data_IF_364648434457
#
_entry.id   IF_364648434457
#
_cell.length_a   1.000
_cell.length_b   1.000
_cell.length_c   1.000
_cell.angle_alpha   90.00
_cell.angle_beta   90.00
_cell.angle_gamma   90.00
#
_symmetry.space_group_name_H-M   'P 1'
#
loop_
_entity.id
_entity.type
_entity.pdbx_description
1 polymer ?
#
# COMPACT_ATOMS: atom_id res chain seq x y z
N UNK A 1 25.49 -22.03 4.51
CA UNK A 1 27.19 -21.84 4.43
C UNK A 1 27.75 -22.45 5.61
N UNK A 2 29.15 -22.78 5.27
CA UNK A 2 29.84 -23.64 6.77
C UNK A 2 29.99 -23.01 7.92
N UNK A 3 29.29 -22.17 8.59
CA UNK A 3 29.83 -21.14 9.54
C UNK A 3 30.26 -21.46 10.54
N UNK A 4 30.45 -22.81 11.29
CA UNK A 4 30.70 -23.30 12.47
C UNK A 4 32.75 -23.60 12.08
N UNK A 5 32.79 -24.51 10.81
CA UNK A 5 34.38 -24.12 10.36
C UNK A 5 35.04 -22.91 10.20
N UNK A 6 34.23 -22.02 9.58
CA UNK A 6 34.62 -20.75 9.98
C UNK A 6 35.09 -20.17 11.17
N UNK A 7 34.55 -20.24 11.99
CA UNK A 7 34.47 -20.12 13.46
C UNK A 7 35.55 -20.98 13.93
N UNK A 8 35.44 -22.07 13.61
CA UNK A 8 36.64 -23.68 14.19
C UNK A 8 38.17 -22.56 13.84
N UNK A 9 38.32 -22.37 12.64
CA UNK A 9 39.43 -22.36 11.90
C UNK A 9 39.74 -20.54 12.30
N UNK A 10 39.06 -19.97 12.33
CA UNK A 10 39.39 -18.37 13.30
C UNK A 10 39.83 -17.81 14.88
N UNK A 11 39.19 -19.52 15.52
CA UNK A 11 39.54 -19.48 16.49
C UNK A 11 40.72 -20.23 17.02
N UNK A 12 41.72 -21.03 15.91
CA UNK A 12 42.87 -21.81 15.44
C UNK A 12 43.77 -20.77 15.47
N UNK A 13 43.64 -19.57 15.03
CA UNK A 13 43.98 -18.26 14.21
C UNK A 13 44.21 -16.91 15.50
N UNK A 14 43.51 -17.94 16.91
CA UNK A 14 43.21 -16.76 18.18
C UNK A 14 42.42 -15.76 17.73
N UNK A 15 41.87 -15.97 16.77
CA UNK A 15 40.53 -14.47 16.56
C UNK A 15 39.27 -15.21 17.12
N UNK A 16 39.10 -14.78 18.78
CA UNK A 16 37.72 -15.74 19.52
C UNK A 16 36.69 -14.97 18.97
N UNK A 17 36.97 -13.39 18.80
CA UNK A 17 35.56 -12.77 18.58
C UNK A 17 35.23 -12.42 17.48
N UNK A 18 34.07 -13.06 17.16
CA UNK A 18 33.54 -13.36 15.96
C UNK A 18 31.81 -12.99 16.33
N UNK A 19 31.85 -12.11 14.78
CA UNK A 19 30.43 -11.78 14.50
C UNK A 19 29.59 -12.35 13.00
N UNK A 20 29.11 -13.32 12.81
CA UNK A 20 28.41 -13.28 12.05
C UNK A 20 27.21 -12.63 11.41
N UNK A 21 27.39 -11.94 9.79
CA UNK A 21 26.50 -11.01 9.49
C UNK A 21 26.06 -11.36 8.01
N UNK A 22 24.68 -11.69 8.13
CA UNK A 22 24.21 -11.49 6.15
C UNK A 22 24.02 -10.46 5.87
N UNK A 23 24.91 -10.74 4.68
CA UNK A 23 24.97 -9.32 3.85
C UNK A 23 23.83 -8.87 2.84
N UNK A 24 23.39 -10.41 2.58
CA UNK A 24 22.45 -10.98 1.73
C UNK A 24 20.67 -10.28 2.02
N UNK A 25 20.56 -11.08 3.02
CA UNK A 25 19.28 -10.99 3.92
C UNK A 25 19.50 -10.15 5.15
N UNK A 26 18.85 -8.75 5.47
CA UNK A 26 19.15 -7.78 5.96
C UNK A 26 17.94 -8.07 7.46
N UNK A 27 18.81 -8.22 8.36
CA UNK A 27 18.10 -9.09 9.74
C UNK A 27 18.55 -7.65 10.30
N UNK A 28 17.84 -6.70 10.82
CA UNK A 28 17.94 -5.61 12.26
C UNK A 28 18.46 -5.80 13.45
N UNK A 29 18.26 -7.05 13.79
CA UNK A 29 19.07 -7.92 14.99
C UNK A 29 20.44 -7.73 14.54
N UNK A 30 20.78 -8.74 13.37
CA UNK A 30 21.96 -8.82 12.81
C UNK A 30 22.89 -7.70 13.08
N UNK A 31 22.33 -6.77 12.96
CA UNK A 31 23.40 -5.21 12.33
C UNK A 31 23.39 -4.83 13.92
N UNK A 32 22.51 -4.91 14.82
CA UNK A 32 22.49 -4.40 16.15
C UNK A 32 23.72 -5.46 16.88
N UNK A 33 23.72 -6.56 16.78
CA UNK A 33 24.88 -7.61 17.42
C UNK A 33 26.19 -7.38 16.69
N UNK A 34 26.19 -6.49 15.27
CA UNK A 34 27.38 -6.38 14.80
C UNK A 34 27.97 -5.38 15.75
N UNK A 35 27.13 -4.51 15.85
CA UNK A 35 27.66 -2.98 16.50
C UNK A 35 27.90 -2.94 17.91
N UNK A 36 27.50 -4.34 18.87
CA UNK A 36 27.31 -4.43 20.23
C UNK A 36 28.30 -5.13 20.13
N UNK A 37 29.45 -6.39 18.77
CA UNK A 37 30.11 -6.89 19.42
C UNK A 37 31.44 -5.71 18.88
N UNK A 38 31.18 -4.91 18.25
CA UNK A 38 32.65 -3.69 17.35
C UNK A 38 32.38 -2.82 19.54
N UNK A 39 31.19 -2.62 20.16
CA UNK A 39 31.53 -2.13 21.23
C UNK A 39 32.04 -2.96 22.08
N UNK A 40 31.89 -3.92 22.34
CA UNK A 40 32.84 -5.16 23.14
C UNK A 40 34.52 -5.15 23.18
N UNK A 41 34.74 -4.82 21.74
CA UNK A 41 36.28 -4.49 21.45
C UNK A 41 36.51 -3.56 20.95
N UNK A 42 36.49 -2.83 20.49
CA UNK A 42 36.98 -1.24 20.60
C UNK A 42 36.06 -0.31 21.59
N UNK A 43 36.70 -0.66 23.36
CA UNK A 43 36.03 0.24 24.22
C UNK A 43 36.50 1.90 24.32
N UNK A 44 37.29 2.44 23.50
CA UNK A 44 37.44 3.72 23.63
C UNK A 44 36.75 4.84 22.76
N UNK A 45 36.04 3.84 21.69
CA UNK A 45 34.75 3.97 21.01
C UNK A 45 33.19 3.96 21.35
N UNK A 46 33.17 3.34 22.85
CA UNK A 46 31.79 2.98 23.54
C UNK A 46 30.89 3.81 23.15
N UNK A 47 30.83 5.06 23.43
CA UNK A 47 29.56 6.36 23.32
C UNK A 47 29.93 6.53 21.45
N UNK A 48 30.70 6.82 21.19
CA UNK A 48 30.06 6.69 19.39
C UNK A 48 29.37 5.60 18.78
N UNK A 49 29.74 4.27 19.27
CA UNK A 49 29.27 2.99 19.01
C UNK A 49 27.49 3.14 19.40
N UNK A 50 27.55 3.59 20.47
CA UNK A 50 26.20 4.04 21.68
C UNK A 50 24.78 4.73 20.69
N UNK A 51 26.36 5.86 20.30
CA UNK A 51 25.56 6.81 19.72
C UNK A 51 24.88 6.61 18.16
N UNK A 52 25.58 5.71 17.48
CA UNK A 52 25.43 5.25 15.86
C UNK A 52 24.24 4.01 16.37
N UNK A 53 24.28 3.09 17.09
CA UNK A 53 23.03 2.40 17.59
C UNK A 53 21.95 3.28 17.46
N UNK A 54 22.05 4.00 18.35
CA UNK A 54 20.76 5.02 18.55
C UNK A 54 20.38 5.58 17.46
N UNK A 55 21.25 6.40 16.88
CA UNK A 55 20.82 7.12 15.24
C UNK A 55 20.33 5.78 14.48
N UNK A 56 21.30 5.00 14.30
CA UNK A 56 20.36 3.97 13.51
C UNK A 56 18.63 3.24 13.34
N UNK A 57 18.80 3.03 14.76
CA UNK A 57 17.71 2.79 15.34
C UNK A 57 16.35 3.44 15.12
N UNK A 58 16.67 5.31 15.24
CA UNK A 58 15.82 6.33 15.10
C UNK A 58 15.56 6.21 13.89
N UNK A 59 16.21 5.84 12.66
CA UNK A 59 16.31 6.31 11.16
C UNK A 59 15.39 4.76 10.89
N UNK A 60 15.76 3.69 10.99
CA UNK A 60 14.71 2.94 10.57
C UNK A 60 13.05 3.25 11.59
N UNK A 61 13.32 3.39 12.12
CA UNK A 61 11.70 3.80 12.99
C UNK A 61 10.90 4.90 11.86
N UNK A 62 11.88 5.74 11.41
CA UNK A 62 11.33 6.96 10.70
C UNK A 62 10.95 6.62 9.60
N UNK A 63 11.44 5.73 8.73
CA UNK A 63 11.59 5.32 7.63
C UNK A 63 10.33 4.36 7.42
N UNK A 64 10.02 3.93 8.35
CA UNK A 64 8.83 2.85 8.41
C UNK A 64 7.48 3.65 9.15
N UNK A 65 7.54 4.97 9.73
CA UNK A 65 6.90 5.70 9.94
C UNK A 65 6.40 6.28 8.73
N UNK A 66 7.35 6.89 8.27
CA UNK A 66 7.05 7.61 6.19
C UNK A 66 6.83 6.53 5.58
N UNK A 67 7.04 5.69 5.47
CA UNK A 67 6.71 4.50 4.25
C UNK A 67 4.77 4.17 4.47
N UNK A 68 4.78 3.89 6.08
CA UNK A 68 3.35 3.85 6.52
C UNK A 68 2.19 5.12 6.24
N UNK A 69 2.97 6.20 5.89
CA UNK A 69 2.34 7.46 6.24
C UNK A 69 1.92 7.48 4.21
N UNK A 70 2.73 6.84 3.96
CA UNK A 70 2.47 7.14 2.57
C UNK A 70 2.11 6.06 1.30
N UNK A 71 1.87 4.80 2.14
CA UNK A 71 0.85 3.94 1.71
C UNK A 71 -0.98 4.43 2.58
N UNK A 72 -0.92 5.21 3.36
CA UNK A 72 -2.29 5.53 4.28
C UNK A 72 -2.84 6.30 3.12
N UNK A 73 -1.61 7.72 2.66
CA UNK A 73 -2.47 9.01 1.56
C UNK A 73 -2.41 8.07 0.16
N UNK A 74 -1.85 6.86 -0.01
CA UNK A 74 -2.63 6.17 -1.39
C UNK A 74 -4.10 6.22 -0.99
N UNK A 75 -3.97 5.20 -0.13
CA UNK A 75 -5.42 4.59 0.18
C UNK A 75 -6.39 5.27 0.50
N UNK A 76 -6.54 6.53 1.31
CA UNK A 76 -7.23 7.59 1.26
C UNK A 76 -7.79 8.63 -0.02
N UNK A 77 -6.23 8.87 -0.43
CA UNK A 77 -7.14 9.63 -1.87
C UNK A 77 -7.63 8.31 -3.16
N UNK A 78 -6.90 7.10 -2.96
CA UNK A 78 -7.77 6.30 -3.94
C UNK A 78 -9.34 6.11 -3.37
N UNK A 79 -9.79 6.20 -1.97
CA UNK A 79 -10.70 5.86 -1.86
C UNK A 79 -11.96 7.22 -1.74
N UNK A 80 -10.71 8.05 -1.49
CA UNK A 80 -11.96 9.53 -2.15
C UNK A 80 -11.80 10.07 -3.50
N UNK A 81 -11.33 9.38 -4.20
CA UNK A 81 -11.41 9.87 -5.80
C UNK A 81 -12.64 9.59 -6.74
N UNK A 82 -13.07 10.24 -7.46
CA UNK A 82 -14.34 10.35 -7.69
C UNK A 82 -14.19 10.84 -9.18
N UNK A 83 -14.15 9.52 -10.00
CA UNK A 83 -14.55 9.94 -11.32
C UNK A 83 -15.73 9.97 -12.47
N UNK A 84 -15.99 11.40 -12.39
CA UNK A 84 -17.41 11.81 -13.30
C UNK A 84 -17.68 10.77 -14.78
N UNK A 85 -18.53 10.36 -14.87
CA UNK A 85 -19.21 9.84 -15.81
C UNK A 85 -20.18 11.01 -16.94
N UNK A 86 -19.63 11.55 -18.06
CA UNK A 86 -20.37 11.97 -18.83
C UNK A 86 -21.60 11.77 -18.92
N UNK A 87 -22.44 12.61 -18.91
CA UNK A 87 -24.30 12.31 -18.96
C UNK A 87 -24.56 12.00 -20.80
N UNK A 88 -25.13 10.88 -21.09
CA UNK A 88 -24.78 10.26 -22.56
C UNK A 88 -27.26 10.45 -22.49
N UNK A 89 -27.28 10.53 -23.66
CA UNK A 89 -28.37 10.52 -23.77
C UNK A 89 -29.41 8.97 -23.53
N UNK A 90 -30.88 9.03 -22.94
CA UNK A 90 -30.94 7.67 -22.07
C UNK A 90 -31.17 6.41 -23.15
N UNK A 91 -31.93 7.14 -24.41
CA UNK A 91 -31.97 6.08 -25.54
C UNK A 91 -30.52 5.77 -26.32
N UNK A 92 -29.66 6.47 -26.18
CA UNK A 92 -28.34 6.11 -26.76
C UNK A 92 -27.68 4.94 -25.59
N UNK A 93 -28.05 3.68 -25.88
CA UNK A 93 -26.76 2.63 -24.74
C UNK A 93 -25.58 2.41 -25.26
N UNK A 94 -25.08 2.72 -26.66
CA UNK A 94 -23.99 2.54 -26.89
C UNK A 94 -22.83 4.09 -26.95
N UNK A 95 -23.41 5.05 -26.57
CA UNK A 95 -22.89 6.00 -26.07
C UNK A 95 -22.99 6.35 -24.64
N UNK A 96 -24.07 5.87 -23.85
CA UNK A 96 -23.62 5.22 -22.75
C UNK A 96 -22.67 4.06 -22.22
N UNK A 97 -22.33 3.34 -22.64
CA UNK A 97 -21.39 2.27 -22.57
C UNK A 97 -20.02 2.66 -22.74
N UNK A 98 -19.77 3.64 -24.08
CA UNK A 98 -18.28 3.89 -24.42
C UNK A 98 -18.06 4.98 -23.14
N UNK A 99 -19.04 6.39 -22.62
CA UNK A 99 -18.50 7.25 -21.79
C UNK A 99 -18.73 6.81 -20.72
N UNK A 100 -18.89 5.50 -19.90
CA UNK A 100 -19.04 4.62 -18.76
C UNK A 100 -17.25 3.87 -19.12
N UNK A 101 -17.21 3.22 -20.34
CA UNK A 101 -15.33 2.88 -20.33
C UNK A 101 -14.49 3.92 -20.39
N UNK A 102 -14.56 4.92 -21.56
CA UNK A 102 -13.60 5.72 -20.92
C UNK A 102 -13.35 6.37 -19.30
N UNK A 103 -14.74 6.69 -19.15
CA UNK A 103 -14.23 6.85 -17.06
C UNK A 103 -13.78 5.92 -16.21
N UNK A 104 -13.98 4.67 -16.80
CA UNK A 104 -13.07 3.71 -16.31
C UNK A 104 -11.51 3.62 -16.66
N UNK A 105 -11.01 3.78 -17.73
CA UNK A 105 -9.84 3.93 -18.27
C UNK A 105 -8.77 5.12 -17.30
N UNK A 106 -9.86 6.18 -17.40
CA UNK A 106 -9.62 7.74 -16.95
C UNK A 106 -9.16 7.47 -15.48
N UNK A 107 -10.25 6.47 -14.58
CA UNK A 107 -10.29 6.16 -13.18
C UNK A 107 -8.52 5.22 -12.98
N UNK A 108 -8.87 3.77 -13.75
CA UNK A 108 -7.81 3.21 -13.94
C UNK A 108 -6.41 3.96 -13.68
N UNK A 109 -5.90 4.46 -14.68
CA UNK A 109 -5.03 5.61 -15.04
C UNK A 109 -4.43 6.18 -13.73
N UNK A 110 -5.33 7.35 -13.07
CA UNK A 110 -5.47 7.78 -12.23
C UNK A 110 -4.60 7.03 -11.43
N UNK A 111 -5.33 5.69 -10.93
CA UNK A 111 -4.78 5.10 -9.59
C UNK A 111 -3.76 4.56 -10.03
N UNK A 112 -3.35 4.12 -11.29
CA UNK A 112 -1.91 3.39 -11.60
C UNK A 112 -0.75 4.08 -11.48
N UNK A 113 -1.07 6.03 -11.79
CA UNK A 113 -0.08 7.31 -11.88
C UNK A 113 0.14 7.22 -9.97
N UNK A 114 -1.01 7.64 -8.99
CA UNK A 114 -0.93 7.39 -7.75
C UNK A 114 -0.32 6.20 -7.31
N UNK A 115 0.09 5.02 -7.48
CA UNK A 115 0.55 3.86 -6.61
C UNK A 115 2.13 4.23 -7.61
N UNK A 116 2.49 3.89 -8.19
CA UNK A 116 3.29 5.03 -8.90
C UNK A 116 4.49 5.97 -8.01
N UNK A 117 3.82 6.98 -8.12
CA UNK A 117 4.08 7.97 -6.88
C UNK A 117 4.90 7.88 -5.59
N UNK A 118 3.36 6.94 -4.90
CA UNK A 118 3.53 6.46 -3.84
C UNK A 118 4.40 5.31 -3.48
N UNK A 119 5.37 4.66 -4.70
CA UNK A 119 6.14 3.62 -4.60
C UNK A 119 7.29 4.13 -4.60
N UNK A 120 7.91 5.30 -5.45
CA UNK A 120 8.49 6.38 -5.09
C UNK A 120 8.82 6.86 -3.32
N UNK A 121 7.75 7.28 -2.99
CA UNK A 121 7.66 7.97 -1.74
C UNK A 121 8.21 6.82 -0.57
N UNK A 122 7.82 5.44 -0.79
CA UNK A 122 8.16 4.56 -0.22
C UNK A 122 9.73 4.18 -0.36
N UNK A 123 10.56 4.26 -1.51
CA UNK A 123 11.77 4.11 -1.68
C UNK A 123 12.32 5.40 -1.23
N UNK A 124 12.07 6.48 -1.19
CA UNK A 124 12.42 7.33 -0.84
C UNK A 124 12.72 7.98 1.01
N UNK A 125 11.26 7.03 1.49
CA UNK A 125 10.83 6.58 3.15
C UNK A 125 12.75 6.23 3.63
N UNK A 126 13.37 5.15 2.61
CA UNK A 126 14.38 4.35 3.47
C UNK A 126 15.64 4.75 2.21
N UNK A 127 15.36 6.09 1.79
CA UNK A 127 16.81 6.76 1.48
C UNK A 127 17.11 6.32 0.25
N UNK A 128 16.74 5.61 -0.68
CA UNK A 128 17.05 5.36 -1.88
C UNK A 128 17.29 6.17 -2.88
N UNK A 129 18.04 6.41 -3.52
CA UNK A 129 18.37 7.92 -4.21
C UNK A 129 17.86 7.22 -5.86
N UNK A 130 17.29 9.10 -6.40
CA UNK A 130 16.29 8.56 -7.22
C UNK A 130 16.78 7.35 -8.42
N UNK A 131 17.84 7.85 -9.59
CA UNK A 131 18.43 6.74 -9.77
C UNK A 131 18.70 5.25 -9.60
N UNK A 132 18.61 4.64 -8.37
CA UNK A 132 18.60 3.43 -7.53
C UNK A 132 17.13 3.17 -7.39
N UNK A 133 16.33 3.60 -7.27
CA UNK A 133 14.63 4.05 -7.18
C UNK A 133 14.17 3.34 -8.58
N UNK A 134 14.57 3.86 -9.42
CA UNK A 134 13.80 3.50 -11.01
C UNK A 134 14.04 1.99 -11.46
N UNK A 135 15.73 2.24 -10.55
CA UNK A 135 16.18 0.61 -10.98
C UNK A 135 15.93 -0.24 -9.87
N UNK A 136 15.57 0.16 -8.39
CA UNK A 136 14.55 -1.05 -7.83
C UNK A 136 13.56 -1.21 -7.91
N UNK A 137 12.76 -0.38 -8.46
CA UNK A 137 11.58 -0.26 -8.64
C UNK A 137 11.37 -1.34 -10.11
N UNK A 138 11.85 -1.29 -10.79
CA UNK A 138 12.08 -1.90 -12.14
C UNK A 138 12.11 -3.38 -11.56
N UNK A 139 13.24 -3.65 -10.51
CA UNK A 139 13.86 -4.91 -10.52
C UNK A 139 12.58 -5.50 -9.16
N UNK A 140 11.92 -4.61 -8.13
CA UNK A 140 10.65 -4.84 -7.76
C UNK A 140 9.90 -4.99 -8.31
N UNK A 141 9.34 -5.05 -9.92
CA UNK A 141 8.15 -5.27 -10.56
C UNK A 141 8.66 -6.47 -11.66
N UNK A 142 9.41 -6.89 -11.28
CA UNK A 142 9.86 -8.44 -11.76
C UNK A 142 8.79 -9.31 -10.84
N UNK A 143 8.07 -9.77 -11.48
CA UNK A 143 6.60 -10.77 -10.81
C UNK A 143 5.75 -10.36 -10.13
N UNK A 144 5.00 -9.90 -9.22
CA UNK A 144 3.74 -9.61 -9.13
C UNK A 144 3.37 -7.90 -8.84
N UNK A 145 4.40 -7.52 -8.95
CA UNK A 145 4.11 -5.94 -8.74
C UNK A 145 4.29 -5.56 -10.26
N UNK A 146 4.64 -6.37 -11.18
CA UNK A 146 4.60 -5.82 -12.34
C UNK A 146 3.67 -6.07 -13.37
N UNK A 147 2.95 -7.11 -12.60
CA UNK A 147 1.52 -7.41 -13.38
C UNK A 147 0.25 -6.06 -12.77
N UNK A 148 -0.67 -5.85 -13.89
CA UNK A 148 -1.15 -4.74 -13.71
C UNK A 148 -1.95 -4.74 -13.20
N UNK A 149 -2.28 -3.65 -12.02
CA UNK A 149 -3.40 -3.79 -10.86
C UNK A 149 -4.68 -4.04 -11.29
N UNK A 150 -5.21 -4.34 -12.48
CA UNK A 150 -6.58 -4.10 -13.14
C UNK A 150 -6.78 -5.43 -14.04
N UNK A 151 -5.76 -6.46 -13.90
CA UNK A 151 -5.47 -7.79 -14.52
C UNK A 151 -5.45 -8.92 -13.46
N UNK A 152 -6.77 -9.53 -14.10
CA UNK A 152 -6.96 -10.66 -13.95
C UNK A 152 -5.96 -11.78 -12.83
N UNK A 153 -4.79 -11.90 -13.52
CA UNK A 153 -3.42 -12.42 -12.55
C UNK A 153 -3.47 -11.73 -11.61
N UNK A 154 -3.15 -10.34 -11.42
CA UNK A 154 -3.19 -9.37 -9.84
C UNK A 154 -4.40 -9.97 -9.09
N UNK A 155 -5.59 -10.32 -9.22
CA UNK A 155 -6.59 -10.39 -8.73
C UNK A 155 -6.23 -12.29 -8.19
N UNK A 156 -5.64 -12.93 -8.36
CA UNK A 156 -5.61 -14.51 -8.42
C UNK A 156 -4.46 -14.23 -7.45
N UNK A 157 -2.83 -13.75 -7.65
CA UNK A 157 -1.79 -13.70 -6.64
C UNK A 157 -1.92 -13.19 -5.73
N UNK A 158 -2.75 -12.33 -5.58
CA UNK A 158 -3.06 -11.37 -4.04
C UNK A 158 -4.00 -12.23 -3.35
N UNK A 159 -4.66 -13.21 -3.98
CA UNK A 159 -4.78 -14.36 -2.92
C UNK A 159 -6.76 -13.66 -3.11
N UNK A 160 -6.83 -13.07 -4.14
CA UNK A 160 -8.79 -13.41 -3.99
C UNK A 160 -9.35 -13.65 -5.19
N UNK A 161 -8.45 -14.98 -5.71
CA UNK A 161 -9.20 -15.57 -7.04
C UNK A 161 -10.14 -16.48 -6.45
N UNK A 162 -10.53 -17.03 -5.21
CA UNK A 162 -11.98 -17.79 -4.73
C UNK A 162 -12.73 -16.74 -4.92
N UNK A 163 -12.65 -15.35 -4.84
CA UNK A 163 -13.85 -14.64 -4.52
C UNK A 163 -14.56 -14.59 -6.46
N UNK A 164 -13.51 -14.75 -7.22
CA UNK A 164 -13.72 -14.42 -8.98
C UNK A 164 -14.47 -16.09 -9.19
N UNK A 165 -13.81 -16.75 -8.34
CA UNK A 165 -13.75 -18.65 -8.69
C UNK A 165 -15.55 -18.86 -8.21
N UNK A 166 -16.67 -18.18 -7.79
CA UNK A 166 -17.71 -18.37 -7.34
C UNK A 166 -18.87 -18.38 -8.81
N UNK A 167 -18.02 -17.86 -10.14
CA UNK A 167 -19.04 -17.13 -11.16
C UNK A 167 -18.22 -18.55 -11.96
N UNK A 168 -17.96 -18.90 -11.91
CA UNK A 168 -17.04 -20.27 -13.18
C UNK A 168 -18.34 -21.36 -13.13
N UNK A 169 -19.40 -21.18 -12.74
CA UNK A 169 -20.53 -22.14 -13.05
C UNK A 169 -21.86 -21.82 -13.76
N UNK A 170 -22.04 -20.32 -13.89
CA UNK A 170 -23.55 -20.12 -14.54
C UNK A 170 -23.43 -18.85 -14.94
N UNK A 171 -23.84 -18.45 -16.75
CA UNK A 171 -24.20 -17.37 -17.29
C UNK A 171 -23.46 -16.31 -17.65
N UNK A 172 -23.22 -16.89 -18.90
CA UNK A 172 -23.34 -15.89 -20.06
C UNK A 172 -22.87 -14.81 -19.79
N UNK A 173 -21.80 -14.21 -20.20
CA UNK A 173 -21.36 -12.68 -21.36
C UNK A 173 -21.60 -11.87 -20.68
N UNK A 174 -22.28 -11.53 -19.56
CA UNK A 174 -22.76 -10.12 -19.11
C UNK A 174 -22.12 -9.20 -17.67
N UNK A 175 -21.26 -10.21 -16.77
CA UNK A 175 -21.30 -9.84 -15.70
C UNK A 175 -19.76 -10.14 -15.37
N UNK A 176 -19.01 -9.98 -16.13
CA UNK A 176 -17.22 -10.43 -16.32
C UNK A 176 -16.54 -9.22 -16.01
N UNK A 177 -17.25 -7.99 -16.48
CA UNK A 177 -17.13 -6.34 -15.77
C UNK A 177 -16.98 -6.08 -14.35
N UNK A 178 -18.02 -6.12 -13.92
CA UNK A 178 -18.58 -6.31 -12.42
C UNK A 178 -17.44 -6.40 -11.69
N UNK A 179 -16.71 -7.61 -11.84
CA UNK A 179 -16.28 -8.42 -10.97
C UNK A 179 -14.22 -8.22 -11.03
N UNK A 180 -14.13 -7.86 -12.33
CA UNK A 180 -12.85 -7.68 -12.98
C UNK A 180 -11.93 -6.43 -12.81
N UNK A 181 -13.24 -5.14 -13.11
CA UNK A 181 -12.84 -3.86 -12.63
C UNK A 181 -12.50 -3.23 -11.84
N UNK A 182 -12.62 -4.26 -10.50
CA UNK A 182 -12.50 -3.69 -8.92
C UNK A 182 -13.30 -2.10 -8.86
N UNK A 183 -14.29 -1.75 -9.50
CA UNK A 183 -15.15 -0.27 -9.97
C UNK A 183 -16.22 -0.42 -9.19
N UNK A 184 -16.62 0.12 -8.13
CA UNK A 184 -17.87 -0.18 -7.63
C UNK A 184 -18.71 0.82 -8.15
N UNK A 185 -19.63 0.67 -9.41
CA UNK A 185 -20.59 1.39 -9.47
C UNK A 185 -21.82 1.26 -8.18
N UNK A 186 -21.68 1.96 -7.40
CA UNK A 186 -22.45 2.57 -6.56
C UNK A 186 -21.67 2.28 -4.79
N UNK A 187 -21.01 2.86 -4.04
CA UNK A 187 -21.45 3.48 -2.80
C UNK A 187 -22.18 4.86 -2.57
N UNK A 188 -22.40 5.32 -3.68
CA UNK A 188 -23.39 6.73 -3.23
C UNK A 188 -24.85 6.14 -2.60
N UNK A 189 -25.47 4.80 -2.70
CA UNK A 189 -26.50 4.45 -1.94
C UNK A 189 -26.05 4.28 -1.04
N UNK A 190 -25.21 4.55 -0.18
CA UNK A 190 -24.89 4.53 1.72
C UNK A 190 -24.80 5.80 2.11
N UNK A 191 -24.53 6.87 1.04
CA UNK A 191 -24.45 8.42 1.49
C UNK A 191 -25.64 9.08 1.49
N UNK A 192 -26.77 8.52 1.90
CA UNK A 192 -27.76 9.48 2.30
C UNK A 192 -29.09 8.57 2.52
N UNK A 193 -28.57 8.23 3.93
CA UNK A 193 -30.26 7.74 5.15
C UNK A 193 -29.33 7.77 6.36
N UNK A 194 -28.73 9.25 6.75
CA UNK A 194 -29.08 9.89 8.22
C UNK A 194 -29.15 11.02 8.48
N UNK A 195 -29.94 11.43 9.22
CA UNK A 195 -30.43 12.29 10.00
C UNK A 195 -31.54 13.27 8.87
N UNK A 196 -33.34 12.82 9.29
CA UNK A 196 -34.09 13.82 9.11
C UNK A 196 -34.08 15.60 9.70
N UNK A 197 -34.20 16.30 9.45
CA UNK A 197 -34.49 17.54 10.24
C UNK A 197 -34.38 18.85 8.95
N UNK A 198 -36.16 19.26 8.62
CA UNK A 198 -36.37 20.71 8.13
C UNK A 198 -35.71 21.21 6.45
N UNK A 199 -36.42 21.27 5.72
CA UNK A 199 -36.19 21.89 3.97
C UNK A 199 -35.87 23.22 4.44
N UNK A 200 -34.47 23.09 4.48
CA UNK A 200 -33.69 25.02 4.61
C UNK A 200 -33.61 25.18 3.02
N UNK A 201 -34.16 26.39 2.21
CA UNK A 201 -34.21 26.73 1.22
C UNK A 201 -32.79 27.38 1.27
N UNK A 202 -31.53 26.90 0.19
CA UNK A 202 -30.62 27.25 -0.31
C UNK A 202 -30.41 26.55 -1.89
N UNK A 203 -30.71 27.42 -2.57
CA UNK A 203 -30.58 26.71 -3.94
C UNK A 203 -29.56 26.22 -4.66
N UNK A 204 -28.01 26.36 -3.88
CA UNK A 204 -26.80 26.12 -4.51
C UNK A 204 -26.69 24.08 -3.77
N UNK A 205 -27.49 23.74 -3.08
CA UNK A 205 -27.33 22.25 -2.43
C UNK A 205 -28.29 21.71 -3.17
N UNK A 206 -29.21 22.01 -3.93
CA UNK A 206 -30.59 21.64 -4.58
C UNK A 206 -30.01 21.28 -6.14
N UNK A 207 -28.63 21.64 -6.61
CA UNK A 207 -27.94 21.62 -7.71
C UNK A 207 -27.18 20.72 -7.68
N UNK A 208 -26.85 19.73 -6.58
CA UNK A 208 -26.02 18.49 -6.08
C UNK A 208 -26.52 17.58 -6.23
N UNK A 209 -28.25 18.06 -5.64
CA UNK A 209 -29.27 16.63 -5.80
C UNK A 209 -30.13 16.46 -7.35
N UNK A 210 -29.87 17.86 -7.94
CA UNK A 210 -30.35 17.59 -9.19
C UNK A 210 -29.68 17.18 -10.45
N UNK A 211 -28.09 17.27 -10.24
CA UNK A 211 -27.30 16.12 -10.91
C UNK A 211 -27.15 15.18 -10.68
N UNK A 212 -27.51 14.49 -9.88
CA UNK A 212 -27.88 13.06 -9.21
C UNK A 212 -29.21 12.49 -9.88
N UNK A 213 -30.00 13.10 -9.92
CA UNK A 213 -31.25 12.89 -10.32
C UNK A 213 -31.34 12.80 -12.06
N UNK A 214 -29.94 13.36 -12.53
CA UNK A 214 -30.02 13.82 -14.23
C UNK A 214 -28.83 12.60 -14.78
N UNK A 215 -28.48 11.31 -13.93
CA UNK A 215 -27.69 10.21 -14.60
C UNK A 215 -26.19 10.65 -14.39
N UNK A 216 -25.80 11.38 -13.55
CA UNK A 216 -24.24 11.43 -12.98
C UNK A 216 -24.00 10.12 -12.58
N UNK A 217 -23.63 8.96 -13.05
CA UNK A 217 -22.97 7.71 -12.31
C UNK A 217 -21.12 8.03 -12.59
N UNK A 218 -20.85 8.15 -11.26
CA UNK A 218 -20.12 8.53 -10.69
C UNK A 218 -19.21 7.56 -10.43
N UNK A 219 -17.88 6.76 -11.01
CA UNK A 219 -16.68 5.83 -10.76
C UNK A 219 -15.91 5.93 -9.31
N UNK A 220 -15.89 5.00 -8.37
CA UNK A 220 -14.91 5.02 -7.56
C UNK A 220 -14.46 3.32 -7.16
N UNK A 221 -13.12 3.52 -7.12
CA UNK A 221 -12.25 2.15 -6.10
C UNK A 221 -13.12 1.58 -5.53
N UNK A 222 -12.85 -0.06 -5.81
CA UNK A 222 -13.80 -0.72 -4.98
C UNK A 222 -12.62 -1.47 -3.88
N UNK A 223 -13.61 -2.00 -2.95
CA UNK A 223 -12.96 -2.81 -2.01
C UNK A 223 -11.43 -3.69 -2.35
N UNK A 224 -11.83 -4.16 -3.83
CA UNK A 224 -10.63 -5.23 -4.37
C UNK A 224 -9.54 -4.38 -4.57
N UNK A 225 -9.88 -3.43 -5.59
CA UNK A 225 -8.46 -2.39 -5.97
C UNK A 225 -7.84 -2.24 -4.78
N UNK A 226 -8.58 -1.41 -3.66
CA UNK A 226 -8.02 -0.55 -1.95
C UNK A 226 -7.49 -1.59 -1.62
N UNK A 227 -7.74 -2.95 -1.58
CA UNK A 227 -7.06 -3.84 -1.18
C UNK A 227 -5.08 -4.71 -1.67
N UNK A 228 -6.03 -4.45 -3.04
CA UNK A 228 -4.69 -5.12 -4.14
C UNK A 228 -3.47 -3.84 -4.07
N UNK A 229 -3.71 -2.39 -4.02
CA UNK A 229 -3.02 -1.52 -4.06
C UNK A 229 -2.22 -1.56 -2.25
N UNK A 230 -3.15 -2.01 -1.08
CA UNK A 230 -2.91 -2.13 0.01
C UNK A 230 -1.31 -3.30 0.51
N UNK A 231 -1.73 -4.46 -0.70
CA UNK A 231 -0.99 -5.92 -0.76
C UNK A 231 0.59 -5.60 -1.23
N UNK A 232 0.50 -4.56 -2.54
CA UNK A 232 1.41 -4.43 -3.18
C UNK A 232 2.24 -3.24 -2.55
N UNK A 233 1.57 -2.29 -1.85
CA UNK A 233 2.49 -1.29 -1.19
C UNK A 233 3.08 -1.87 0.11
N UNK A 234 2.52 -2.72 0.59
CA UNK A 234 3.49 -3.07 2.06
C UNK A 234 4.09 -4.30 1.48
N UNK A 235 4.31 -5.17 0.71
CA UNK A 235 4.95 -5.94 -0.36
C UNK A 235 6.26 -5.18 -0.18
N UNK A 236 6.14 -3.92 -1.48
CA UNK A 236 7.23 -3.21 -1.59
C UNK A 236 7.97 -3.04 -0.51
N UNK A 237 7.54 -2.54 0.98
CA UNK A 237 7.63 -1.65 1.56
C UNK A 237 8.53 -2.86 2.67
N UNK A 238 8.01 -3.93 2.71
CA UNK A 238 8.42 -5.35 3.43
C UNK A 238 9.63 -5.47 2.69
N UNK A 239 10.26 -5.50 1.34
CA UNK A 239 10.65 -6.26 0.56
C UNK A 239 11.92 -5.04 0.97
N UNK A 240 11.93 -3.71 0.54
CA UNK A 240 12.85 -2.81 1.24
C UNK A 240 13.20 -3.54 2.21
N UNK A 241 12.67 -3.40 3.74
CA UNK A 241 13.00 -3.54 4.99
C UNK A 241 14.12 -4.85 5.41
N UNK A 242 13.99 -5.54 4.05
CA UNK A 242 14.48 -6.93 4.47
C UNK A 242 15.60 -7.13 3.82
N UNK A 243 16.03 -5.95 2.64
CA UNK A 243 17.33 -5.98 1.70
C UNK A 243 18.42 -5.70 2.05
N UNK A 244 19.53 -6.77 2.62
CA UNK A 244 20.73 -6.58 2.75
C UNK A 244 21.57 -5.53 1.87
N UNK A 245 22.65 -4.84 2.68
CA UNK A 245 23.48 -3.68 1.83
C UNK A 245 24.69 -4.63 0.71
N UNK A 246 24.63 -6.24 0.46
CA UNK A 246 24.87 -6.85 -0.29
C UNK A 246 24.64 -7.59 -1.32
N UNK A 247 22.98 -7.35 -1.25
CA UNK A 247 21.98 -8.03 -2.16
C UNK A 247 21.58 -7.49 -3.04
N UNK A 248 22.80 -8.37 -4.40
CA UNK A 248 22.47 -7.43 -5.52
C UNK A 248 21.10 -8.42 -6.22
N UNK A 249 20.47 -9.26 -5.64
CA UNK A 249 19.80 -9.77 -6.14
C UNK A 249 18.36 -9.03 -6.17
N UNK A 250 17.70 -9.26 -7.34
CA UNK A 250 16.19 -8.48 -8.05
C UNK A 250 15.15 -8.74 -6.60
N UNK A 251 14.28 -7.49 -6.27
CA UNK A 251 13.67 -7.94 -4.45
C UNK A 251 12.45 -8.37 -5.28
N UNK A 252 12.15 -9.34 -4.68
CA UNK A 252 11.11 -10.83 -4.55
C UNK A 252 10.09 -10.19 -3.63
N UNK A 253 8.72 -9.60 -3.61
CA UNK A 253 7.91 -9.51 -2.79
C UNK A 253 7.55 -10.91 -2.44
N UNK A 254 8.03 -11.53 -1.23
CA UNK A 254 7.55 -12.79 -0.60
C UNK A 254 5.88 -13.04 -0.17
N UNK A 255 5.32 -13.97 -0.35
CA UNK A 255 4.19 -14.41 -0.84
C UNK A 255 3.36 -14.54 0.63
N UNK A 256 3.88 -13.65 1.45
CA UNK A 256 3.20 -13.64 2.81
C UNK A 256 2.06 -12.28 2.29
N UNK A 257 0.84 -13.24 2.02
CA UNK A 257 -0.69 -12.52 1.90
C UNK A 257 -0.72 -12.05 2.78
N UNK A 258 -1.25 -10.72 2.91
CA UNK A 258 -2.24 -10.20 4.55
C UNK A 258 -3.13 -10.68 4.60
N UNK A 259 -3.63 -11.48 5.51
CA UNK A 259 -4.56 -11.89 5.90
C UNK A 259 -6.03 -11.08 5.69
N UNK A 260 -6.92 -11.57 5.62
CA UNK A 260 -8.44 -11.11 5.31
C UNK A 260 -8.88 -10.28 6.12
N UNK A 261 -8.87 -10.41 7.19
CA UNK A 261 -9.31 -9.80 8.33
C UNK A 261 -8.40 -8.56 8.80
N UNK A 262 -7.37 -8.30 8.19
CA UNK A 262 -6.59 -7.21 8.18
C UNK A 262 -6.88 -6.37 7.13
N UNK A 263 -6.97 -6.79 6.01
CA UNK A 263 -7.49 -6.33 4.64
C UNK A 263 -9.05 -5.77 4.89
N UNK A 264 -9.69 -6.15 5.24
CA UNK A 264 -11.42 -5.95 6.00
C UNK A 264 -10.96 -5.07 6.62
N UNK A 265 -10.46 -4.82 7.86
CA UNK A 265 -10.27 -4.02 8.57
C UNK A 265 -9.82 -2.48 8.30
N UNK A 266 -8.72 -2.38 7.54
CA UNK A 266 -8.22 -1.31 6.55
C UNK A 266 -9.15 -0.28 5.94
N UNK A 267 -9.54 -1.17 4.53
CA UNK A 267 -10.55 -0.82 4.38
C UNK A 267 -12.03 0.14 4.90
N UNK A 268 -12.49 -0.72 5.61
CA UNK A 268 -13.37 -0.03 7.17
C UNK A 268 -13.14 1.02 7.63
N UNK A 269 -11.72 1.07 7.66
CA UNK A 269 -10.77 2.70 8.57
C UNK A 269 -11.45 3.37 6.78
N UNK A 270 -11.50 2.74 5.77
CA UNK A 270 -11.32 4.00 5.05
C UNK A 270 -12.77 4.25 4.40
N UNK A 271 -13.73 3.73 5.31
CA UNK A 271 -15.27 4.60 4.73
C UNK A 271 -15.43 5.86 4.71
N UNK A 272 -14.85 6.32 5.90
CA UNK A 272 -14.94 7.98 5.95
C UNK A 272 -14.11 8.76 4.71
N UNK A 273 -13.05 8.26 4.23
CA UNK A 273 -12.63 8.73 3.37
C UNK A 273 -13.64 8.83 2.00
N UNK A 274 -14.44 7.20 1.74
CA UNK A 274 -15.18 7.44 0.63
C UNK A 274 -16.34 8.69 0.79
N UNK A 275 -16.60 8.83 1.77
CA UNK A 275 -17.67 9.79 1.89
C UNK A 275 -17.55 11.65 1.69
N UNK A 276 -15.72 11.35 0.92
CA UNK A 276 -15.52 13.12 1.35
C UNK A 276 -14.35 12.89 -0.21
N UNK A 277 -15.05 13.45 -1.18
CA UNK A 277 -14.50 13.45 -2.22
C UNK A 277 -13.12 14.34 -2.68
N UNK A 278 -13.87 15.99 -1.39
CA UNK A 278 -12.46 16.55 -1.36
C UNK A 278 -11.92 15.98 -1.22
N UNK A 279 -11.05 14.79 -0.02
CA UNK A 279 -9.99 14.38 0.42
C UNK A 279 -8.83 13.77 -0.49
N UNK A 280 -9.47 13.65 -2.11
CA UNK A 280 -8.55 13.25 -2.42
C UNK A 280 -7.62 13.96 -3.25
N UNK A 281 -5.66 13.24 -3.45
CA UNK A 281 -5.06 14.04 -3.97
C UNK A 281 -4.74 13.32 -5.29
N UNK A 282 -5.47 12.41 -5.46
CA UNK A 282 -5.17 11.87 -7.00
C UNK A 282 -5.31 13.17 -8.35
N UNK A 283 -4.20 12.94 -8.57
CA UNK A 283 -4.57 14.11 -10.14
C UNK A 283 -3.95 15.33 -9.10
N UNK A 284 -3.90 15.86 -8.55
CA UNK A 284 -3.59 17.19 -7.84
C UNK A 284 -3.07 17.31 -6.44
N UNK A 285 -2.25 18.63 -5.88
CA UNK A 285 -2.05 18.65 -4.75
C UNK A 285 -3.08 18.14 -3.71
N UNK A 286 -2.67 16.84 -2.72
CA UNK A 286 -3.06 16.61 -1.73
C UNK A 286 -3.93 18.10 -1.05
N UNK A 287 -5.15 17.52 -0.81
CA UNK A 287 -5.58 18.68 0.37
C UNK A 287 -5.32 18.56 1.44
N UNK A 288 -5.08 19.97 2.28
CA UNK A 288 -5.06 19.74 3.90
C UNK A 288 -6.55 19.85 4.46
N UNK A 289 -6.61 19.30 5.67
CA UNK A 289 -7.61 18.79 6.18
C UNK A 289 -7.79 18.21 7.87
N UNK A 290 -8.16 18.46 8.93
CA UNK A 290 -7.85 17.98 10.31
C UNK A 290 -8.76 16.09 10.19
N UNK A 291 -9.42 16.22 9.30
CA UNK A 291 -10.31 14.96 9.46
C UNK A 291 -9.41 13.85 8.55
N UNK A 292 -8.76 14.37 7.46
CA UNK A 292 -8.42 14.02 6.38
C UNK A 292 -6.57 12.57 7.47
N UNK A 293 -6.23 14.25 7.92
CA UNK A 293 -5.23 13.42 8.45
C UNK A 293 -5.53 12.43 9.47
N UNK A 294 -6.31 12.94 10.37
CA UNK A 294 -7.00 11.67 11.57
C UNK A 294 -7.00 10.72 10.67
N UNK A 295 -8.08 10.67 9.25
CA UNK A 295 -8.08 9.13 8.79
C UNK A 295 -6.80 8.71 8.27
N UNK A 296 -5.60 9.17 7.75
CA UNK A 296 -4.20 8.81 7.34
C UNK A 296 -4.10 8.37 8.96
N UNK A 297 -3.38 8.89 9.84
CA UNK A 297 -3.02 8.78 11.06
C UNK A 297 -3.42 7.20 11.54
N UNK A 298 -4.53 7.11 11.26
CA UNK A 298 -5.56 5.86 11.57
C UNK A 298 -5.03 4.47 10.34
N UNK A 299 -5.16 5.04 9.62
CA UNK A 299 -4.78 3.82 8.62
C UNK A 299 -3.22 4.10 8.52
N UNK A 300 -2.17 4.74 8.73
CA UNK A 300 -0.94 4.48 8.65
C UNK A 300 -0.24 3.45 9.75
N UNK A 301 -1.29 4.17 10.98
CA UNK A 301 -1.27 2.69 12.36
C UNK A 301 -1.37 1.24 12.14
N UNK A 302 -2.41 1.09 11.65
CA UNK A 302 -2.97 -0.09 10.97
C UNK A 302 -1.61 -0.62 9.96
N UNK A 303 -1.64 -0.05 8.98
CA UNK A 303 -0.46 -0.18 7.96
C UNK A 303 0.72 -0.52 8.44
N UNK A 304 1.47 -0.02 9.58
CA UNK A 304 2.45 -0.12 10.44
C UNK A 304 2.71 -1.61 10.99
N UNK A 305 1.79 -2.23 11.55
CA UNK A 305 1.68 -3.34 12.29
C UNK A 305 2.39 -4.40 11.00
N UNK A 306 1.49 -4.21 9.52
CA UNK A 306 1.70 -5.23 8.90
C UNK A 306 3.32 -5.02 7.71
N UNK A 307 3.45 -3.34 7.90
CA UNK A 307 5.15 -3.55 7.33
C UNK A 307 5.76 -4.08 8.38
N UNK A 308 6.08 -4.20 9.45
CA UNK A 308 6.52 -4.86 10.90
C UNK A 308 5.89 -5.69 11.56
N UNK A 309 5.44 -6.83 10.69
CA UNK A 309 4.56 -7.84 11.81
C UNK A 309 5.14 -8.14 13.54
N UNK A 310 4.06 -7.95 14.39
CA UNK A 310 4.76 -8.27 15.49
C UNK A 310 5.18 -9.99 15.59
N UNK A 311 6.55 -10.08 15.88
CA UNK A 311 6.88 -11.46 16.45
C UNK A 311 5.98 -11.81 17.23
N UNK A 312 5.35 -13.65 17.05
CA UNK A 312 4.81 -14.08 18.31
C UNK A 312 5.32 -14.26 19.11
N UNK A 313 6.83 -14.04 19.13
CA UNK A 313 7.70 -14.49 20.48
C UNK A 313 7.77 -14.09 21.70
N UNK A 314 6.54 -12.23 21.74
CA UNK A 314 6.22 -11.97 23.09
C UNK A 314 5.15 -13.04 23.56
N UNK A 315 4.23 -13.89 23.46
CA UNK A 315 3.59 -14.57 23.65
C UNK A 315 3.67 -15.49 24.85
N UNK A 316 5.19 -15.94 24.64
CA UNK A 316 5.78 -16.96 26.01
C UNK A 316 6.42 -16.30 27.19
N UNK A 317 6.25 -15.14 27.87
CA UNK A 317 6.84 -14.60 28.73
C UNK A 317 5.68 -14.53 30.01
#
# INVERSE_FOLDING_TARGET
ARVDEWREALARLGLHATASFDTVIYESRDEQRLFEAMRVLADDFRDDIDALIKDRRARRRWSIDRASRAIAELLVDAASHLQPVPPAPADDEALQAERKRESEEALQAALREHERLTFHSILAAFEFKTDDAETTLLECTEGRLGIDLFSGDAIRQAGFGAVAGAASGAASGAAIDLVFGGMSLGAASALGALIGGTFGSSATQTRRLYRRLRGANDLHAGDLTLKLMLSRSVDLARAILRRGHADERKVRPEEVALEKTVLDKIVKALKSARSHPSWSGVGKSPPQGRDRERCIQRVAALVREQIVPKRTDDAEK
#
